data_IF_402601011283
#
_entry.id   IF_402601011283
#
_cell.length_a   1.000
_cell.length_b   1.000
_cell.length_c   1.000
_cell.angle_alpha   90.00
_cell.angle_beta   90.00
_cell.angle_gamma   90.00
#
_symmetry.space_group_name_H-M   'P 1'
#
loop_
_entity.id
_entity.type
_entity.pdbx_description
1 polymer ?
#
# COMPACT_ATOMS: atom_id res chain seq x y z
N UNK A 1 31.71 3.79 -48.86
CA UNK A 1 30.68 2.79 -48.04
C UNK A 1 29.30 3.83 -48.58
N UNK A 2 27.76 3.13 -48.86
CA UNK A 2 26.93 3.73 -49.70
C UNK A 2 26.15 4.40 -48.41
N UNK A 3 25.63 5.89 -48.69
CA UNK A 3 24.97 6.19 -47.91
C UNK A 3 23.73 5.40 -47.32
N UNK A 4 22.89 5.08 -48.25
CA UNK A 4 21.92 3.72 -48.01
C UNK A 4 22.21 3.13 -47.13
N UNK A 5 23.73 2.34 -46.93
CA UNK A 5 23.86 1.53 -46.00
C UNK A 5 24.12 2.20 -44.33
N UNK A 6 24.40 3.25 -44.75
CA UNK A 6 24.61 3.89 -43.22
C UNK A 6 23.71 4.29 -42.47
N UNK A 7 22.59 4.43 -43.39
CA UNK A 7 20.98 4.59 -42.60
C UNK A 7 20.46 3.67 -41.67
N UNK A 8 20.92 2.57 -43.02
CA UNK A 8 20.15 1.28 -41.94
C UNK A 8 20.45 0.76 -41.19
N UNK A 9 22.14 1.21 -40.95
CA UNK A 9 22.92 0.70 -39.86
C UNK A 9 22.66 1.58 -38.76
N UNK A 10 22.09 3.21 -38.78
CA UNK A 10 21.96 3.98 -37.76
C UNK A 10 20.40 3.50 -37.18
N UNK A 11 19.61 3.03 -38.49
CA UNK A 11 18.15 2.82 -37.85
C UNK A 11 18.06 1.26 -37.07
N UNK A 12 18.87 0.56 -37.58
CA UNK A 12 18.86 -1.05 -37.05
C UNK A 12 19.82 -0.39 -35.16
N UNK A 13 20.52 0.47 -35.21
CA UNK A 13 21.19 0.52 -33.92
C UNK A 13 20.05 1.55 -32.98
N UNK A 14 19.45 2.47 -33.93
CA UNK A 14 18.40 3.24 -32.70
C UNK A 14 16.86 2.17 -32.63
N UNK A 15 16.77 1.24 -33.21
CA UNK A 15 15.72 -0.01 -32.67
C UNK A 15 16.25 -0.02 -31.55
N UNK A 16 17.81 -1.09 -31.60
CA UNK A 16 18.31 -1.93 -30.57
C UNK A 16 18.62 -0.81 -29.10
N UNK A 17 18.88 0.34 -29.19
CA UNK A 17 19.00 0.97 -28.06
C UNK A 17 17.62 1.41 -27.64
N UNK A 18 16.75 1.17 -28.30
CA UNK A 18 14.85 1.54 -27.84
C UNK A 18 14.47 0.57 -26.78
N UNK A 19 15.28 -1.04 -27.21
CA UNK A 19 14.83 -2.22 -25.80
C UNK A 19 15.74 -2.18 -24.59
N UNK A 20 16.42 -1.04 -24.81
CA UNK A 20 17.29 -1.02 -23.06
C UNK A 20 16.65 0.12 -22.46
N UNK A 21 15.45 0.85 -22.92
CA UNK A 21 14.88 2.04 -22.20
C UNK A 21 14.13 1.43 -21.11
N UNK A 22 15.00 1.71 -20.03
CA UNK A 22 14.39 1.00 -18.45
C UNK A 22 13.09 2.44 -18.29
N UNK A 23 11.54 2.24 -18.48
CA UNK A 23 11.27 3.09 -17.86
C UNK A 23 11.68 3.94 -16.10
N UNK A 24 11.46 5.04 -16.08
CA UNK A 24 11.49 5.53 -14.43
C UNK A 24 10.45 5.18 -14.15
N UNK A 25 10.74 4.36 -12.83
CA UNK A 25 9.66 4.00 -11.61
C UNK A 25 9.70 5.00 -10.76
N UNK A 26 8.62 5.58 -10.79
CA UNK A 26 8.08 7.07 -10.32
C UNK A 26 7.58 6.65 -8.73
N UNK A 27 7.43 5.39 -8.44
CA UNK A 27 6.94 4.78 -7.33
C UNK A 27 5.79 5.34 -6.61
N UNK A 28 4.97 5.69 -7.84
CA UNK A 28 3.45 6.08 -8.01
C UNK A 28 2.38 5.20 -8.42
N UNK A 29 3.37 3.78 -8.97
CA UNK A 29 2.34 2.81 -10.06
C UNK A 29 1.42 2.17 -9.07
N UNK A 30 0.97 1.91 -7.86
CA UNK A 30 0.35 1.84 -6.88
C UNK A 30 -1.26 2.87 -6.90
N UNK A 31 -0.83 4.21 -7.27
CA UNK A 31 -1.95 4.81 -7.40
C UNK A 31 -2.89 4.82 -8.72
N UNK A 32 -3.72 4.17 -8.63
CA UNK A 32 -5.05 4.42 -9.78
C UNK A 32 -5.65 5.39 -9.45
N UNK A 33 -5.63 6.43 -11.06
CA UNK A 33 -5.97 8.06 -10.92
C UNK A 33 -7.51 7.84 -11.03
N UNK A 34 -8.19 6.82 -11.19
CA UNK A 34 -9.55 6.49 -11.60
C UNK A 34 -10.00 6.40 -10.13
N UNK A 35 -9.52 6.19 -9.41
CA UNK A 35 -9.89 5.93 -8.13
C UNK A 35 -9.94 7.04 -6.64
N UNK A 36 -10.92 7.17 -6.13
CA UNK A 36 -10.63 8.33 -4.62
C UNK A 36 -9.61 7.78 -3.60
N UNK A 37 -8.83 7.93 -2.82
CA UNK A 37 -8.29 7.79 -2.01
C UNK A 37 -8.65 8.75 -0.26
N UNK A 38 -9.21 8.18 0.10
CA UNK A 38 -9.49 8.78 1.59
C UNK A 38 -8.28 9.14 2.36
N UNK A 39 -7.35 10.21 3.01
CA UNK A 39 -6.26 10.08 3.65
C UNK A 39 -6.42 10.17 5.04
N UNK A 40 -6.01 9.56 6.06
CA UNK A 40 -5.76 9.65 7.39
C UNK A 40 -4.34 9.67 7.73
N UNK A 41 -4.42 9.86 9.07
CA UNK A 41 -2.85 10.22 9.73
C UNK A 41 -2.91 9.57 10.92
N UNK A 42 -1.60 8.42 10.77
CA UNK A 42 -1.39 8.35 12.63
C UNK A 42 0.15 8.91 12.81
N UNK A 43 0.04 8.89 14.25
CA UNK A 43 1.89 9.07 15.20
C UNK A 43 2.15 7.92 15.62
N UNK A 44 1.51 7.19 16.12
CA UNK A 44 2.35 5.96 16.61
C UNK A 44 1.85 4.27 16.31
N UNK A 45 2.60 3.65 16.65
CA UNK A 45 2.15 2.16 16.46
C UNK A 45 0.94 1.45 17.12
N UNK A 46 0.04 0.99 16.94
CA UNK A 46 -0.70 0.61 17.75
C UNK A 46 -2.10 -0.36 16.66
N UNK A 47 -2.93 -0.82 17.24
CA UNK A 47 -4.08 -1.43 16.49
C UNK A 47 -5.34 -0.23 16.74
N UNK A 48 -5.82 0.09 15.40
CA UNK A 48 -6.16 1.54 14.95
C UNK A 48 -7.91 0.93 14.54
N UNK A 49 -8.61 1.53 15.21
CA UNK A 49 -10.02 1.76 15.01
C UNK A 49 -11.03 3.00 14.65
N UNK A 50 -11.18 2.55 13.44
CA UNK A 50 -12.35 3.26 12.76
C UNK A 50 -14.06 3.28 12.85
N UNK A 51 -14.58 3.67 13.42
CA UNK A 51 -15.98 3.71 13.37
C UNK A 51 -16.72 4.22 12.19
N UNK A 52 -17.94 3.24 11.54
CA UNK A 52 -18.40 3.67 10.52
C UNK A 52 -18.87 5.11 10.59
N UNK A 53 -19.43 5.51 11.80
CA UNK A 53 -19.91 7.03 11.44
C UNK A 53 -18.36 8.11 11.26
N UNK A 54 -17.39 8.19 11.41
CA UNK A 54 -16.13 8.61 11.68
C UNK A 54 -15.80 8.31 9.68
N UNK A 55 -16.40 7.62 9.01
CA UNK A 55 -15.92 7.23 7.79
C UNK A 55 -16.49 8.04 6.72
N UNK A 56 -15.72 8.69 5.30
CA UNK A 56 -16.23 9.63 4.34
C UNK A 56 -17.70 8.93 3.96
N UNK A 57 -18.54 9.59 4.02
CA UNK A 57 -19.95 9.27 3.70
C UNK A 57 -20.38 8.55 2.68
N UNK A 58 -19.56 8.82 1.25
CA UNK A 58 -19.45 8.00 0.31
C UNK A 58 -19.26 6.59 0.56
N UNK A 59 -18.44 5.95 1.36
CA UNK A 59 -18.15 4.70 2.07
C UNK A 59 -19.09 3.87 2.67
N UNK A 60 -20.06 4.53 3.07
CA UNK A 60 -20.94 4.24 4.20
C UNK A 60 -21.80 2.98 3.19
N UNK A 61 -21.98 3.04 1.73
CA UNK A 61 -22.98 2.75 0.90
C UNK A 61 -21.88 1.38 0.12
N UNK A 62 -20.92 1.32 0.35
CA UNK A 62 -20.10 0.19 -0.14
C UNK A 62 -20.15 -0.82 0.45
N UNK A 63 -19.47 -1.97 -0.14
CA UNK A 63 -19.57 -4.03 0.42
C UNK A 63 -17.85 -3.42 1.00
N UNK A 64 -18.18 -3.93 2.23
CA UNK A 64 -16.50 -3.64 3.07
C UNK A 64 -15.77 -4.66 2.36
N UNK A 65 -15.94 -5.61 1.40
CA UNK A 65 -15.32 -6.51 1.04
C UNK A 65 -14.28 -5.71 -0.06
N UNK A 66 -14.83 -4.80 -0.79
CA UNK A 66 -14.07 -4.04 -1.62
C UNK A 66 -13.50 -3.02 -1.21
N UNK A 67 -12.95 -2.71 0.38
CA UNK A 67 -12.25 -1.79 0.82
C UNK A 67 -10.99 -2.31 0.43
N UNK A 68 -10.32 -1.24 0.31
CA UNK A 68 -8.62 -1.55 0.25
C UNK A 68 -7.92 -0.53 1.01
N UNK A 69 -6.86 -0.78 2.04
CA UNK A 69 -5.93 0.31 2.96
C UNK A 69 -4.55 -0.16 2.67
N UNK A 70 -4.08 1.21 2.09
CA UNK A 70 -3.04 1.60 1.74
C UNK A 70 -2.00 2.52 2.46
N UNK A 71 -0.56 1.97 2.57
CA UNK A 71 0.70 2.91 3.04
C UNK A 71 2.08 2.60 2.14
N UNK A 72 2.31 3.71 2.11
CA UNK A 72 3.81 3.89 1.06
C UNK A 72 3.70 2.54 -0.27
N UNK A 73 1.93 2.76 -0.88
CA UNK A 73 2.38 2.04 -2.00
C UNK A 73 2.17 0.71 -1.99
N UNK A 74 1.86 0.31 -0.66
CA UNK A 74 1.31 -1.27 -0.16
C UNK A 74 0.47 -1.72 0.48
N UNK A 75 -0.40 -2.45 -0.28
CA UNK A 75 -1.47 -2.74 0.74
C UNK A 75 -1.65 -3.58 1.86
N UNK A 76 -1.53 -2.74 3.03
CA UNK A 76 -2.00 -2.88 4.71
C UNK A 76 -3.27 -3.88 4.97
N UNK A 77 -3.43 -5.07 5.67
CA UNK A 77 -4.41 -5.99 6.11
C UNK A 77 -5.42 -5.18 6.77
N UNK A 78 -6.35 -5.48 6.01
CA UNK A 78 -7.48 -4.56 6.92
C UNK A 78 -9.08 -5.43 7.55
N UNK A 79 -9.10 -5.22 8.90
CA UNK A 79 -10.76 -6.10 9.62
C UNK A 79 -11.71 -5.50 9.51
N UNK A 80 -12.82 -5.92 9.03
CA UNK A 80 -14.14 -5.24 9.14
C UNK A 80 -15.14 -6.38 10.04
N UNK A 81 -15.42 -5.58 11.01
CA UNK A 81 -16.91 -5.89 11.89
C UNK A 81 -17.65 -6.53 11.13
N UNK A 82 -17.94 -6.69 9.68
CA UNK A 82 -18.53 -7.70 9.06
C UNK A 82 -17.87 -8.45 8.06
N UNK A 83 -18.37 -9.08 7.78
CA UNK A 83 -17.21 -10.27 6.67
C UNK A 83 -17.46 -9.47 4.86
N UNK A 84 -19.00 -9.14 4.72
CA UNK A 84 -19.81 -8.80 3.74
C UNK A 84 -20.44 -7.44 3.91
N UNK A 85 -20.71 -7.01 2.77
CA UNK A 85 -21.56 -6.08 2.51
C UNK A 85 -21.78 -5.04 3.21
N UNK A 86 -22.36 -3.93 3.51
CA UNK A 86 -22.32 -2.79 3.88
C UNK A 86 -22.20 -3.12 5.56
N UNK A 87 -21.32 -1.81 5.59
CA UNK A 87 -21.02 -1.54 7.20
C UNK A 87 -22.08 -0.94 8.21
N UNK A 88 -22.49 -1.69 8.93
CA UNK A 88 -23.13 -0.95 9.60
C UNK A 88 -23.12 -0.14 10.85
N UNK A 89 -24.07 0.88 11.05
CA UNK A 89 -23.58 2.14 12.18
C UNK A 89 -22.78 1.90 12.65
N UNK A 90 -22.90 0.92 13.52
CA UNK A 90 -22.20 0.31 14.96
C UNK A 90 -21.07 -0.52 14.16
N UNK A 91 -20.70 -0.73 13.10
CA UNK A 91 -19.84 -1.64 12.52
C UNK A 91 -18.57 -0.34 12.64
N UNK A 92 -17.51 -0.86 12.30
CA UNK A 92 -16.09 -0.37 12.08
C UNK A 92 -14.76 -1.41 11.60
N UNK A 93 -13.84 -0.50 11.44
CA UNK A 93 -12.85 -1.02 10.26
C UNK A 93 -11.76 -0.97 10.93
N UNK A 94 -10.87 -2.23 11.03
CA UNK A 94 -9.80 -1.96 12.18
C UNK A 94 -8.53 -2.65 11.50
N UNK A 95 -7.31 -2.15 11.91
CA UNK A 95 -6.13 -2.14 11.25
C UNK A 95 -5.15 -2.03 12.34
N UNK A 96 -3.76 -2.97 11.76
CA UNK A 96 -2.59 -2.45 12.31
C UNK A 96 -1.68 -1.00 12.00
N UNK A 97 -1.72 -0.70 12.62
CA UNK A 97 -1.15 1.49 12.10
C UNK A 97 0.39 1.39 12.50
N UNK A 98 1.13 1.37 11.51
CA UNK A 98 2.61 1.64 11.89
C UNK A 98 3.04 3.05 11.90
N UNK A 99 3.58 3.66 12.41
CA UNK A 99 4.19 5.46 12.42
C UNK A 99 5.19 5.35 11.06
N UNK A 100 5.39 6.80 10.53
CA UNK A 100 6.61 6.93 10.16
C UNK A 100 7.70 6.56 9.98
N UNK A 101 8.47 5.51 9.00
CA UNK A 101 9.73 5.46 9.10
C UNK A 101 10.66 6.12 8.00
N UNK A 102 11.92 5.81 8.06
CA UNK A 102 12.74 6.51 7.52
C UNK A 102 12.66 5.67 5.75
N UNK A 103 12.35 4.70 5.81
CA UNK A 103 12.63 3.96 4.88
C UNK A 103 12.72 4.34 3.75
N UNK A 104 11.02 5.12 3.58
CA UNK A 104 11.14 5.99 1.74
C UNK A 104 11.94 7.13 2.11
N UNK A 105 12.83 7.72 2.78
CA UNK A 105 14.40 8.39 2.71
C UNK A 105 15.23 7.75 2.00
N UNK A 106 15.38 5.95 1.81
CA UNK A 106 16.69 5.48 1.12
C UNK A 106 16.95 6.37 -0.48
N UNK A 107 16.03 6.50 -1.35
CA UNK A 107 16.08 7.32 -2.57
C UNK A 107 16.79 8.75 -2.37
N UNK A 108 16.78 9.48 -0.99
CA UNK A 108 17.34 10.64 -1.38
C UNK A 108 18.56 10.84 -1.03
N UNK A 109 19.38 9.30 -1.03
CA UNK A 109 20.80 9.26 -0.70
C UNK A 109 21.16 9.38 -2.05
N UNK A 110 22.59 9.67 -2.38
CA UNK A 110 23.23 9.24 -3.48
C UNK A 110 23.86 7.74 -3.69
N UNK A 111 24.00 7.14 -2.24
CA UNK A 111 24.63 5.82 -1.83
C UNK A 111 23.45 5.34 -1.01
N UNK A 112 22.56 4.27 -1.61
CA UNK A 112 21.53 3.95 -0.56
C UNK A 112 22.24 3.83 1.11
N UNK A 113 23.07 3.30 1.14
CA UNK A 113 23.86 2.20 2.27
C UNK A 113 24.34 3.69 3.15
N UNK A 114 24.39 4.75 2.79
CA UNK A 114 24.78 6.07 3.41
C UNK A 114 23.61 7.02 4.22
N UNK A 115 22.25 5.87 4.47
CA UNK A 115 21.37 6.31 5.11
C UNK A 115 21.92 6.06 6.57
N UNK A 116 21.43 7.24 7.97
CA UNK A 116 22.37 5.98 9.09
C UNK A 116 21.42 5.28 9.87
N UNK A 117 20.39 5.82 9.43
CA UNK A 117 18.62 5.06 10.25
C UNK A 117 17.61 5.24 9.45
N UNK A 118 16.70 3.65 9.55
CA UNK A 118 15.53 4.21 8.96
C UNK A 118 14.25 3.90 9.67
N UNK A 119 14.78 4.55 10.96
CA UNK A 119 13.75 4.44 12.36
C UNK A 119 13.21 5.55 11.95
N UNK A 120 13.10 6.55 11.51
CA UNK A 120 12.46 7.76 11.51
C UNK A 120 13.01 8.65 10.36
N UNK A 121 12.12 9.11 9.71
CA UNK A 121 12.16 10.19 8.43
C UNK A 121 12.67 11.38 8.78
N UNK A 122 13.22 11.87 7.96
CA UNK A 122 14.18 12.94 7.55
C UNK A 122 12.54 13.94 7.64
N UNK A 123 11.29 13.97 7.19
CA UNK A 123 10.55 14.64 7.12
C UNK A 123 9.28 14.77 7.64
N UNK A 124 8.98 13.66 8.71
CA UNK A 124 7.70 13.40 9.46
C UNK A 124 7.72 12.35 9.77
N UNK A 125 7.41 12.32 11.52
CA UNK A 125 6.86 10.95 11.80
C UNK A 125 5.29 10.76 11.96
N UNK A 126 4.57 11.53 11.27
CA UNK A 126 3.43 10.95 11.22
C UNK A 126 2.41 9.90 9.59
N UNK A 127 2.69 8.71 9.77
CA UNK A 127 2.61 8.21 8.80
C UNK A 127 1.05 7.99 8.25
N UNK A 128 0.67 8.15 7.13
CA UNK A 128 -0.26 8.19 5.93
C UNK A 128 -0.91 7.01 5.45
N UNK A 129 -1.68 6.74 5.76
CA UNK A 129 -2.94 6.16 4.98
C UNK A 129 -4.20 6.40 4.32
N UNK A 130 -4.15 5.53 3.20
CA UNK A 130 -5.17 5.93 2.28
C UNK A 130 -6.32 4.51 2.43
N UNK A 131 -7.78 4.86 2.33
CA UNK A 131 -8.90 4.11 2.07
C UNK A 131 -9.78 4.05 0.83
N UNK A 132 -9.25 3.59 0.07
CA UNK A 132 -9.76 3.05 -1.28
C UNK A 132 -10.84 2.03 -1.74
N UNK A 133 -11.69 2.48 -2.81
CA UNK A 133 -12.22 1.00 -3.41
C UNK A 133 -12.14 0.53 -4.39
N UNK A 134 -12.13 -1.12 -4.22
CA UNK A 134 -11.61 -1.70 -5.27
C UNK A 134 -13.03 -2.89 -5.42
N UNK A 135 -13.85 -2.71 -6.82
CA UNK A 135 -15.12 -3.57 -7.06
C UNK A 135 -14.41 -5.20 -6.83
N UNK A 136 -13.21 -5.54 -7.15
CA UNK A 136 -12.83 -6.74 -7.64
C UNK A 136 -12.42 -7.28 -6.46
N UNK A 137 -12.96 -8.48 -5.63
CA UNK A 137 -12.61 -8.75 -4.53
C UNK A 137 -11.56 -9.84 -4.05
N UNK A 138 -11.08 -10.62 -5.38
CA UNK A 138 -10.17 -11.62 -5.10
C UNK A 138 -8.72 -11.60 -4.70
N UNK A 139 -8.27 -10.50 -4.34
CA UNK A 139 -6.91 -9.70 -3.67
C UNK A 139 -6.82 -8.86 -2.73
N UNK A 140 -8.26 -8.75 -1.97
CA UNK A 140 -7.99 -7.84 -1.27
C UNK A 140 -7.05 -8.19 0.46
N UNK A 141 -5.99 -7.65 0.60
CA UNK A 141 -5.36 -8.20 2.28
C UNK A 141 -6.98 -8.00 3.51
N UNK A 142 -7.22 -9.35 4.40
CA UNK A 142 -7.91 -9.19 5.46
C UNK A 142 -6.92 -9.58 6.64
N UNK A 143 -7.13 -9.45 7.58
CA UNK A 143 -7.23 -10.19 9.07
C UNK A 143 -8.52 -10.84 9.19
N UNK A 144 -7.97 -12.15 9.42
CA UNK A 144 -9.28 -13.50 9.52
C UNK A 144 -9.03 -13.71 11.43
N UNK A 145 -10.19 -14.06 12.23
CA UNK A 145 -10.12 -15.05 12.92
C UNK A 145 -9.62 -16.10 13.39
N UNK A 146 -8.18 -16.24 13.87
CA UNK A 146 -7.41 -17.56 14.11
C UNK A 146 -8.76 -18.46 14.92
N UNK A 147 -8.05 -19.54 15.13
CA UNK A 147 -8.57 -20.61 15.78
C UNK A 147 -7.86 -20.76 17.29
N UNK A 148 -8.37 -20.35 18.00
CA UNK A 148 -7.57 -20.81 19.50
C UNK A 148 -7.37 -22.34 19.77
N UNK A 149 -6.18 -22.35 19.21
CA UNK A 149 -5.79 -24.10 19.68
C UNK A 149 -5.18 -23.98 20.85
N UNK A 150 -6.29 -24.40 22.03
CA UNK A 150 -5.54 -24.81 23.32
C UNK A 150 -4.78 -26.29 23.97
N UNK A 151 -5.39 -26.82 22.94
CA UNK A 151 -4.95 -28.59 23.08
C UNK A 151 -3.43 -28.78 23.19
N UNK A 152 -2.53 -28.58 23.92
CA UNK A 152 -1.40 -29.52 24.57
C UNK A 152 -0.54 -28.40 25.42
N UNK A 153 -1.29 -27.25 25.75
CA UNK A 153 -0.85 -26.21 26.87
C UNK A 153 -1.10 -27.00 28.71
N UNK A 154 -0.80 -28.02 29.08
CA UNK A 154 -0.79 -28.46 30.44
C UNK A 154 0.82 -27.76 30.98
N UNK A 155 0.97 -27.27 32.18
CA UNK A 155 1.79 -27.32 32.60
C UNK A 155 2.40 -28.30 33.24
N UNK A 156 4.15 -28.88 32.73
CA UNK A 156 4.22 -29.99 33.65
C UNK A 156 4.08 -30.09 34.81
N UNK A 157 3.41 -31.02 35.11
CA UNK A 157 3.92 -31.70 36.29
C UNK A 157 4.35 -32.08 37.42
#
# INVERSE_FOLDING_TARGET
MNNRFKHKFLLCFLLGVSYVLQAQNFNNEWIDYGKTYYKFKIAANGLYRINQTALPTPLNNIPVEQLQLWRNGNQVPLFTSVATGILPVNGYIEFWGEKNDGVPDKPLYRVNTNQLSDKISLQTDTAVFFVNVKPVISQNLRYCFGTNNFSGNYLPA
#
